data_IF_800991409643
#
_entry.id   IF_800991409643
#
_cell.length_a   1.000
_cell.length_b   1.000
_cell.length_c   1.000
_cell.angle_alpha   90.00
_cell.angle_beta   90.00
_cell.angle_gamma   90.00
#
_symmetry.space_group_name_H-M   'P 1'
#
loop_
_entity.id
_entity.type
_entity.pdbx_description
1 polymer ?
#
# COMPACT_ATOMS: atom_id res chain seq x y z
N UNK A 1 2.87 6.96 7.12
CA UNK A 1 2.50 7.80 6.21
C UNK A 1 1.84 8.68 6.18
N UNK A 2 1.37 9.57 5.81
CA UNK A 2 0.12 10.22 5.85
C UNK A 2 -0.39 10.68 4.52
N UNK A 3 -1.64 10.53 4.33
CA UNK A 3 -2.06 11.19 2.76
C UNK A 3 -2.98 12.54 2.92
N UNK A 4 -1.78 13.19 2.05
CA UNK A 4 -2.90 14.67 2.05
C UNK A 4 -3.40 14.23 0.58
N UNK A 5 -5.12 14.61 1.33
CA UNK A 5 -6.00 14.39 -0.21
C UNK A 5 -6.35 15.31 -0.92
N UNK A 6 -6.49 16.10 -2.22
CA UNK A 6 -6.52 16.45 -3.63
C UNK A 6 -7.92 16.28 -4.11
N UNK A 7 -8.05 14.75 -3.96
CA UNK A 7 -9.41 14.32 -4.82
C UNK A 7 -10.88 13.89 -3.80
N UNK A 8 -11.33 12.88 -3.44
CA UNK A 8 -12.65 12.70 -3.27
C UNK A 8 -13.04 13.48 -1.85
N UNK A 9 -12.14 13.56 -1.00
CA UNK A 9 -12.20 14.40 0.29
C UNK A 9 -12.40 15.99 -0.16
N UNK A 10 -11.91 16.44 -1.06
CA UNK A 10 -11.86 17.75 -1.69
C UNK A 10 -12.88 18.48 -2.56
N UNK A 11 -14.10 18.86 -2.32
CA UNK A 11 -14.90 19.40 -2.99
C UNK A 11 -14.13 20.66 -4.12
N UNK A 12 -15.00 20.64 -5.43
CA UNK A 12 -14.39 21.27 -6.13
C UNK A 12 -13.96 22.49 -6.07
N UNK A 13 -15.04 22.99 -5.06
CA UNK A 13 -15.15 24.68 -4.82
C UNK A 13 -13.72 24.88 -3.90
N UNK A 14 -13.39 24.00 -2.71
CA UNK A 14 -12.10 23.80 -2.10
C UNK A 14 -11.13 23.28 -2.76
N UNK A 15 -10.89 22.80 -4.06
CA UNK A 15 -9.41 22.56 -4.63
C UNK A 15 -8.23 23.72 -4.49
N UNK A 16 -8.77 24.63 -5.14
CA UNK A 16 -7.98 25.89 -5.25
C UNK A 16 -7.52 26.02 -3.43
N UNK A 17 -7.88 26.24 -2.62
CA UNK A 17 -7.89 26.12 -0.89
C UNK A 17 -6.95 25.21 -0.71
N UNK A 18 -6.77 24.23 -1.40
CA UNK A 18 -6.34 22.56 -0.91
C UNK A 18 -4.95 22.72 -1.79
N UNK A 19 -4.58 23.24 -2.78
CA UNK A 19 -3.53 23.59 -3.24
C UNK A 19 -2.68 24.77 -2.90
N UNK A 20 -3.21 25.76 -2.61
CA UNK A 20 -2.45 26.43 -1.28
C UNK A 20 -1.86 25.86 -0.19
N UNK A 21 -2.52 25.00 0.52
CA UNK A 21 -2.24 24.37 1.60
C UNK A 21 -0.97 22.95 1.13
N UNK A 22 -0.71 23.19 0.36
CA UNK A 22 0.21 22.23 0.18
C UNK A 22 1.82 23.19 0.79
N UNK A 23 1.69 24.37 0.47
CA UNK A 23 2.71 25.09 0.80
C UNK A 23 3.26 25.20 2.05
N UNK A 24 2.52 25.14 3.12
CA UNK A 24 2.10 25.52 4.28
C UNK A 24 1.66 24.08 5.22
N UNK A 25 2.06 22.83 4.46
CA UNK A 25 1.98 21.70 5.13
C UNK A 25 2.93 21.39 6.36
N UNK A 26 2.74 20.96 7.37
CA UNK A 26 3.54 20.72 8.53
C UNK A 26 4.73 19.44 8.36
N UNK A 27 5.74 19.79 8.90
CA UNK A 27 6.41 18.84 8.91
C UNK A 27 6.69 17.59 9.82
N UNK A 28 6.21 16.40 9.31
CA UNK A 28 5.91 15.25 10.28
C UNK A 28 6.99 14.33 10.40
N UNK A 29 7.16 12.99 11.16
CA UNK A 29 8.13 12.36 11.05
C UNK A 29 7.76 11.31 10.94
N UNK A 30 6.85 10.90 9.34
CA UNK A 30 6.64 9.70 8.77
C UNK A 30 6.30 10.48 7.31
N UNK A 31 6.91 9.81 6.12
CA UNK A 31 6.17 10.01 4.89
C UNK A 31 4.90 11.08 4.35
N UNK A 32 5.34 12.16 4.15
CA UNK A 32 3.86 12.83 3.05
C UNK A 32 3.45 12.36 1.76
N UNK A 33 2.74 11.91 1.51
CA UNK A 33 2.14 11.58 0.73
C UNK A 33 0.91 12.39 -0.34
N UNK A 34 0.96 12.74 -1.49
CA UNK A 34 -0.28 13.76 -1.78
C UNK A 34 -1.02 12.75 -2.91
N UNK A 35 -2.13 12.61 -2.79
CA UNK A 35 -3.47 11.97 -3.57
C UNK A 35 -4.10 12.85 -4.44
N UNK A 36 -3.31 12.82 -5.62
CA UNK A 36 -3.93 14.08 -6.87
C UNK A 36 -5.44 13.16 -7.50
N UNK A 37 -5.88 14.85 -8.38
CA UNK A 37 -7.48 13.85 -8.62
C UNK A 37 -6.79 12.97 -9.83
N UNK A 38 -8.04 12.18 -10.28
CA UNK A 38 -7.70 11.04 -11.54
C UNK A 38 -7.57 11.66 -12.57
N UNK A 39 -6.52 11.06 -13.19
CA UNK A 39 -5.76 11.48 -14.96
C UNK A 39 -7.31 11.97 -15.89
N UNK A 40 -8.35 11.72 -15.77
CA UNK A 40 -9.86 12.04 -16.71
C UNK A 40 -10.35 13.05 -15.67
N UNK A 41 -10.18 13.75 -14.55
CA UNK A 41 -10.55 14.84 -14.01
C UNK A 41 -9.65 16.45 -14.36
N UNK A 42 -10.68 17.37 -14.73
CA UNK A 42 -10.49 18.54 -15.30
C UNK A 42 -9.38 19.37 -14.63
N UNK A 43 -9.22 18.65 -12.94
CA UNK A 43 -8.25 19.31 -11.56
C UNK A 43 -6.97 19.00 -12.07
N UNK A 44 -6.78 17.20 -12.67
CA UNK A 44 -5.45 16.67 -12.68
C UNK A 44 -4.05 17.70 -12.99
N UNK A 45 -4.31 18.39 -14.70
CA UNK A 45 -3.28 19.45 -14.59
C UNK A 45 -2.88 20.42 -13.47
N UNK A 46 -3.89 20.72 -12.44
CA UNK A 46 -3.48 22.38 -12.06
C UNK A 46 -3.08 21.45 -10.78
N UNK A 47 -3.42 20.18 -10.40
CA UNK A 47 -2.60 19.39 -8.98
C UNK A 47 -0.99 19.59 -9.42
N UNK A 48 -0.93 18.64 -11.01
CA UNK A 48 0.67 19.04 -11.25
C UNK A 48 0.83 20.18 -11.16
N UNK A 49 0.75 21.08 -11.86
CA UNK A 49 0.76 22.75 -11.27
C UNK A 49 1.55 22.63 -10.12
N UNK A 50 0.46 22.87 -9.05
CA UNK A 50 0.73 22.69 -7.80
C UNK A 50 1.58 22.10 -7.33
N UNK A 51 1.87 20.79 -7.42
CA UNK A 51 3.13 19.78 -7.13
C UNK A 51 3.91 19.96 -8.23
N UNK A 52 4.14 20.60 -8.64
CA UNK A 52 5.71 21.20 -9.20
C UNK A 52 6.46 22.03 -8.50
N UNK A 53 5.36 22.65 -7.57
CA UNK A 53 5.65 23.93 -6.51
C UNK A 53 6.26 23.68 -5.57
N UNK A 54 5.12 22.50 -5.07
CA UNK A 54 5.38 21.87 -3.85
C UNK A 54 5.33 20.74 -3.72
N UNK A 55 6.52 20.06 -4.11
CA UNK A 55 7.14 18.48 -4.76
C UNK A 55 6.36 17.86 -3.19
N UNK A 56 5.75 16.96 -3.33
CA UNK A 56 5.28 15.97 -2.36
C UNK A 56 6.70 14.69 -2.13
N UNK A 57 6.45 14.03 -1.04
CA UNK A 57 8.08 12.77 -0.69
C UNK A 57 7.28 11.85 -1.75
N UNK A 58 5.71 11.48 -2.15
CA UNK A 58 5.14 10.30 -2.98
C UNK A 58 4.12 11.17 -3.32
N UNK A 59 3.36 10.63 -4.59
CA UNK A 59 2.48 10.80 -5.27
C UNK A 59 1.32 9.88 -5.45
N UNK A 60 0.10 9.82 -4.78
CA UNK A 60 -0.43 8.87 -4.99
C UNK A 60 -1.61 8.95 -6.54
N UNK A 61 -1.75 8.27 -7.67
CA UNK A 61 -2.48 8.19 -8.64
C UNK A 61 -3.80 7.51 -8.45
N UNK A 62 -5.12 8.18 -8.22
CA UNK A 62 -6.47 7.62 -8.32
C UNK A 62 -6.75 7.11 -9.49
N UNK A 63 -8.01 6.36 -9.15
CA UNK A 63 -8.06 5.65 -11.02
C UNK A 63 -7.00 5.17 -12.13
N UNK A 64 -5.48 4.55 -11.40
CA UNK A 64 -4.61 4.25 -12.31
C UNK A 64 -5.06 2.75 -13.08
N UNK A 65 -5.03 3.32 -14.79
CA UNK A 65 -5.71 2.59 -15.97
C UNK A 65 -4.35 2.09 -16.85
N UNK A 66 -3.11 3.50 -16.94
CA UNK A 66 -2.20 2.70 -17.58
C UNK A 66 -0.72 3.08 -17.32
N UNK A 67 0.06 2.83 -17.44
CA UNK A 67 1.70 2.83 -17.32
C UNK A 67 2.17 4.25 -17.88
N UNK A 68 1.03 4.94 -18.90
CA UNK A 68 1.23 6.33 -19.87
C UNK A 68 1.01 7.48 -18.87
N UNK A 69 0.07 7.09 -17.90
CA UNK A 69 -0.66 7.81 -16.89
C UNK A 69 0.80 7.93 -15.63
N UNK A 70 1.48 7.15 -15.69
CA UNK A 70 2.88 7.27 -14.32
C UNK A 70 3.64 8.13 -15.28
N UNK A 71 3.92 7.51 -16.56
CA UNK A 71 4.90 8.30 -17.57
C UNK A 71 4.65 10.12 -17.10
N UNK A 72 3.64 10.57 -17.69
CA UNK A 72 3.04 11.98 -17.31
C UNK A 72 3.77 12.48 -16.34
N UNK A 73 3.17 11.80 -15.30
CA UNK A 73 3.46 12.36 -13.86
C UNK A 73 4.87 12.30 -13.35
N UNK A 74 5.89 11.21 -13.85
CA UNK A 74 7.28 11.09 -14.03
C UNK A 74 8.21 12.01 -14.75
N UNK A 75 7.44 12.39 -15.95
CA UNK A 75 8.20 13.74 -16.45
C UNK A 75 7.60 14.84 -15.94
N UNK A 76 6.41 15.06 -15.03
CA UNK A 76 5.93 16.41 -14.75
C UNK A 76 6.78 16.53 -13.30
N UNK A 77 7.28 16.15 -12.60
CA UNK A 77 7.47 16.07 -10.96
C UNK A 77 9.06 15.29 -11.34
N UNK A 78 9.26 14.79 -11.91
CA UNK A 78 10.93 14.39 -11.74
C UNK A 78 10.95 12.43 -12.02
N UNK A 79 11.59 11.71 -12.94
CA UNK A 79 11.60 10.60 -13.03
C UNK A 79 11.61 9.62 -11.52
N UNK A 80 12.37 10.59 -10.28
CA UNK A 80 12.48 9.50 -9.15
C UNK A 80 11.37 10.09 -8.08
N UNK A 81 10.36 10.89 -8.54
CA UNK A 81 9.21 11.06 -7.70
C UNK A 81 8.62 9.78 -7.42
N UNK A 82 8.52 8.96 -6.37
CA UNK A 82 7.66 8.07 -6.35
C UNK A 82 6.32 7.92 -6.31
N UNK A 83 5.53 6.91 -6.67
CA UNK A 83 4.26 7.23 -7.51
C UNK A 83 3.49 5.63 -7.08
N UNK A 84 2.35 6.06 -6.23
CA UNK A 84 1.36 4.56 -6.03
C UNK A 84 0.34 4.86 -6.39
N UNK A 85 0.43 4.11 -7.82
CA UNK A 85 -0.93 4.14 -8.39
C UNK A 85 -1.65 3.13 -7.24
N UNK A 86 -3.34 3.54 -7.12
CA UNK A 86 -4.73 2.99 -7.26
C UNK A 86 -5.25 2.20 -8.10
N UNK A 87 -5.35 0.36 -7.28
CA UNK A 87 -5.88 0.13 -8.34
C UNK A 87 -7.14 0.20 -8.01
N UNK A 88 -8.26 0.51 -9.29
CA UNK A 88 -9.91 0.93 -8.23
C UNK A 88 -10.84 0.69 -9.84
N UNK A 89 -10.26 0.11 -10.42
CA UNK A 89 -10.80 -0.78 -11.54
C UNK A 89 -10.56 -1.65 -12.78
N UNK A 90 -11.67 -2.39 -13.48
CA UNK A 90 -11.02 -3.68 -14.33
C UNK A 90 -10.43 -2.79 -14.75
N UNK A 91 -10.38 -2.12 -15.62
CA UNK A 91 -9.04 -1.42 -16.38
C UNK A 91 -7.83 -1.04 -15.40
N UNK A 92 -7.08 -0.77 -14.36
CA UNK A 92 -6.73 -0.94 -14.03
C UNK A 92 -6.25 -2.21 -13.66
N UNK A 93 -7.09 -3.04 -13.53
CA UNK A 93 -6.47 -4.37 -12.62
C UNK A 93 -6.15 -5.28 -13.75
N UNK A 94 -6.36 -4.97 -15.28
CA UNK A 94 -5.82 -5.34 -16.53
C UNK A 94 -4.62 -4.90 -16.56
N UNK A 95 -4.22 -3.55 -16.20
CA UNK A 95 -2.69 -2.83 -17.14
C UNK A 95 -1.83 -3.20 -15.34
N UNK A 96 -2.45 -3.59 -14.16
CA UNK A 96 -1.32 -3.31 -12.97
C UNK A 96 0.11 -4.36 -13.36
N UNK A 97 -0.15 -5.08 -14.10
CA UNK A 97 0.97 -5.50 -14.56
C UNK A 97 2.21 -5.11 -14.64
N UNK A 98 2.06 -4.16 -15.92
CA UNK A 98 2.76 -3.36 -16.55
C UNK A 98 2.62 -1.98 -15.81
N UNK A 99 1.91 -1.63 -15.20
CA UNK A 99 2.26 -0.32 -14.09
C UNK A 99 3.12 -0.74 -13.19
N UNK A 100 3.21 -2.04 -12.26
CA UNK A 100 4.13 -2.59 -11.54
C UNK A 100 5.84 -2.49 -12.15
N UNK A 101 5.55 -2.50 -13.60
CA UNK A 101 6.91 -2.66 -14.47
C UNK A 101 7.49 -1.34 -13.99
N UNK A 102 6.84 0.11 -14.27
CA UNK A 102 7.15 1.20 -14.29
C UNK A 102 8.34 1.43 -13.33
N UNK A 103 9.71 2.12 -13.64
CA UNK A 103 10.66 2.64 -12.62
C UNK A 103 10.35 3.52 -11.27
N UNK A 104 9.43 4.14 -11.73
CA UNK A 104 8.70 5.45 -10.68
C UNK A 104 7.64 4.76 -9.59
N UNK A 105 7.26 3.51 -9.73
CA UNK A 105 6.19 2.62 -9.19
C UNK A 105 6.87 2.10 -7.65
N UNK A 106 6.81 2.44 -6.26
CA UNK A 106 7.32 2.03 -5.36
C UNK A 106 6.25 0.84 -4.85
N UNK A 107 4.91 0.58 -5.35
CA UNK A 107 4.44 0.03 -4.49
C UNK A 107 2.90 0.35 -4.98
N UNK A 108 1.48 -0.41 -5.19
CA UNK A 108 0.79 0.07 -5.65
C UNK A 108 -0.55 -0.16 -4.24
N UNK A 109 -1.50 0.66 -4.41
CA UNK A 109 -2.67 0.50 -3.62
C UNK A 109 -4.06 -0.33 -3.92
N UNK A 110 -4.99 -1.06 -2.92
CA UNK A 110 -6.54 -1.25 -3.94
C UNK A 110 -7.27 -0.40 -3.55
N UNK A 111 -8.23 0.28 -4.29
CA UNK A 111 -9.10 1.07 -4.06
C UNK A 111 -10.59 0.61 -4.11
N UNK A 112 -10.96 -0.95 -3.45
CA UNK A 112 -11.74 -2.16 -3.28
C UNK A 112 -13.11 -1.49 -3.31
N UNK A 113 -13.21 -0.59 -2.62
CA UNK A 113 -15.21 0.18 -3.02
C UNK A 113 -15.31 0.76 -4.29
N UNK A 114 -14.20 1.10 -5.33
CA UNK A 114 -14.57 1.62 -6.17
C UNK A 114 -14.42 0.72 -7.30
N UNK A 115 -13.82 -0.22 -7.19
CA UNK A 115 -13.32 -1.33 -8.02
C UNK A 115 -14.76 -2.48 -7.57
N UNK A 116 -15.54 -2.93 -6.71
CA UNK A 116 -16.34 -3.16 -6.65
C UNK A 116 -17.81 -2.61 -7.02
N UNK A 117 -17.58 -1.42 -7.73
CA UNK A 117 -18.85 -0.45 -7.79
C UNK A 117 -18.60 -0.80 -9.42
N UNK A 118 -17.55 -0.69 -10.12
CA UNK A 118 -16.99 -0.64 -11.70
C UNK A 118 -17.24 -2.19 -11.97
N UNK A 119 -16.92 -3.19 -11.38
CA UNK A 119 -17.30 -4.07 -11.74
C UNK A 119 -18.70 -5.06 -11.47
N UNK A 120 -19.77 -4.10 -10.36
CA UNK A 120 -20.92 -4.32 -10.09
C UNK A 120 -20.71 -5.45 -9.33
N UNK A 121 -20.24 -5.62 -7.81
CA UNK A 121 -19.87 -6.80 -7.40
C UNK A 121 -20.07 -6.21 -5.86
N UNK A 122 -20.73 -6.75 -4.75
CA UNK A 122 -20.53 -6.36 -3.41
C UNK A 122 -19.19 -6.44 -3.01
N UNK A 123 -18.74 -5.41 -2.02
CA UNK A 123 -17.60 -5.12 -1.37
C UNK A 123 -17.09 -6.20 -0.56
N UNK A 124 -17.55 -7.53 -0.77
CA UNK A 124 -17.15 -8.91 0.24
C UNK A 124 -15.81 -9.18 -0.20
N UNK A 125 -15.17 -9.82 0.56
CA UNK A 125 -13.90 -10.31 0.12
C UNK A 125 -13.74 -11.32 -0.97
N UNK A 126 -15.00 -12.31 -0.77
CA UNK A 126 -14.89 -13.23 -1.66
C UNK A 126 -14.78 -12.95 -3.11
N UNK A 127 -16.01 -12.14 -3.56
CA UNK A 127 -16.08 -11.20 -4.57
C UNK A 127 -14.71 -10.73 -5.03
N UNK A 128 -14.05 -10.37 -4.26
CA UNK A 128 -12.81 -9.57 -4.46
C UNK A 128 -11.00 -10.11 -4.18
N UNK A 129 -11.06 -11.51 -4.03
CA UNK A 129 -9.80 -12.76 -3.93
C UNK A 129 -9.21 -12.33 -5.30
N UNK A 130 -9.79 -12.36 -6.41
CA UNK A 130 -9.20 -12.72 -7.46
C UNK A 130 -8.50 -11.28 -7.84
N UNK A 131 -8.73 -10.23 -7.36
CA UNK A 131 -8.34 -8.82 -8.06
C UNK A 131 -7.18 -8.97 -6.69
N UNK A 132 -7.53 -8.68 -5.49
CA UNK A 132 -6.40 -9.01 -4.33
C UNK A 132 -5.28 -9.75 -4.75
N UNK A 133 -5.55 -11.15 -5.08
CA UNK A 133 -4.52 -11.98 -5.71
C UNK A 133 -3.34 -11.85 -6.54
N UNK A 134 -4.25 -11.05 -7.81
CA UNK A 134 -3.86 -10.33 -9.08
C UNK A 134 -2.55 -9.46 -8.11
N UNK A 135 -3.19 -8.44 -7.61
CA UNK A 135 -2.67 -7.28 -7.25
C UNK A 135 -0.93 -7.94 -6.77
N UNK A 136 -1.52 -8.64 -5.48
CA UNK A 136 -0.31 -8.95 -5.01
C UNK A 136 1.10 -10.01 -5.71
N UNK A 137 0.48 -10.32 -6.73
CA UNK A 137 1.71 -10.76 -7.44
C UNK A 137 2.22 -10.12 -8.35
N UNK A 138 1.36 -9.17 -8.90
CA UNK A 138 1.85 -8.12 -10.05
C UNK A 138 3.15 -7.17 -8.78
N UNK A 139 2.63 -6.86 -8.27
CA UNK A 139 3.67 -6.08 -6.91
C UNK A 139 5.10 -7.04 -7.17
N UNK A 140 5.02 -8.23 -6.81
CA UNK A 140 6.02 -9.01 -6.45
C UNK A 140 6.35 -9.33 -8.50
N UNK A 141 6.07 -9.64 -8.94
CA UNK A 141 6.48 -9.40 -10.72
C UNK A 141 7.44 -8.41 -10.70
N UNK A 142 6.75 -7.02 -10.43
CA UNK A 142 7.74 -5.94 -10.42
C UNK A 142 9.19 -5.68 -9.64
N UNK A 143 9.04 -7.05 -8.56
CA UNK A 143 9.97 -6.51 -7.85
C UNK A 143 9.30 -5.27 -7.00
N UNK A 144 8.18 -4.82 -6.62
CA UNK A 144 8.25 -4.03 -5.85
C UNK A 144 7.66 -3.92 -4.56
N UNK A 145 7.31 -2.92 -3.39
CA UNK A 145 7.05 -3.42 -2.28
C UNK A 145 5.76 -4.45 -2.14
N UNK A 146 5.27 -4.67 -1.00
CA UNK A 146 3.93 -5.43 -0.71
C UNK A 146 2.75 -4.23 -0.77
N UNK A 147 1.61 -4.60 -1.83
CA UNK A 147 0.59 -3.52 -1.99
C UNK A 147 -0.07 -2.97 -0.38
N UNK A 148 -0.79 -2.10 -0.40
CA UNK A 148 -1.55 -2.05 0.22
C UNK A 148 -3.03 -2.09 0.03
N UNK A 149 -3.86 -2.57 1.32
CA UNK A 149 -5.17 -2.76 0.83
C UNK A 149 -6.06 -1.74 0.87
N UNK A 150 -7.39 -1.95 0.61
CA UNK A 150 -8.45 -0.54 0.92
C UNK A 150 -8.81 -0.52 1.98
N UNK A 151 -9.67 0.71 2.70
CA UNK A 151 -9.83 1.10 3.96
C UNK A 151 -10.68 -0.37 4.34
N UNK A 152 -10.85 -0.21 5.84
CA UNK A 152 -11.96 -0.33 6.96
C UNK A 152 -13.34 0.35 7.00
N UNK A 153 -14.64 0.22 6.22
CA UNK A 153 -15.31 1.47 5.98
C UNK A 153 -15.82 1.61 7.84
N UNK A 154 -16.11 0.56 8.13
CA UNK A 154 -16.55 0.34 9.87
C UNK A 154 -15.03 0.78 10.45
N UNK A 155 -14.96 1.93 10.85
CA UNK A 155 -13.53 2.53 11.34
C UNK A 155 -13.60 2.41 12.84
N UNK A 156 -14.65 2.55 13.71
CA UNK A 156 -14.85 2.86 15.07
C UNK A 156 -14.96 1.38 15.76
N UNK A 157 -14.58 0.35 15.28
CA UNK A 157 -14.84 -1.12 15.76
C UNK A 157 -13.07 -1.36 15.19
N UNK A 158 -12.83 -1.76 16.27
CA UNK A 158 -11.43 -2.11 16.39
C UNK A 158 -10.77 -3.72 15.81
N UNK A 159 -11.70 -4.85 15.99
CA UNK A 159 -11.92 -5.72 16.00
C UNK A 159 -11.87 -6.20 14.45
N UNK A 160 -13.10 -5.50 13.68
CA UNK A 160 -12.84 -5.08 12.25
C UNK A 160 -11.77 -4.89 11.33
N UNK A 161 -11.12 -3.83 12.08
CA UNK A 161 -10.09 -3.48 11.48
C UNK A 161 -9.03 -4.42 11.44
N UNK A 162 -8.36 -5.18 12.69
CA UNK A 162 -7.52 -6.23 13.15
C UNK A 162 -8.00 -7.21 12.21
N UNK A 163 -9.03 -7.65 11.68
CA UNK A 163 -9.44 -8.83 11.41
C UNK A 163 -9.33 -8.58 9.53
N UNK A 164 -9.81 -7.61 9.64
CA UNK A 164 -9.47 -7.14 7.66
C UNK A 164 -7.95 -6.79 7.48
N UNK A 165 -6.99 -6.59 8.54
CA UNK A 165 -5.55 -5.93 8.40
C UNK A 165 -5.10 -7.89 7.78
N UNK A 166 -5.71 -8.59 8.89
CA UNK A 166 -5.32 -9.62 9.50
C UNK A 166 -5.15 -10.51 8.06
N UNK A 167 -6.74 -10.80 7.39
CA UNK A 167 -7.12 -10.82 5.76
C UNK A 167 -6.17 -10.37 4.61
N UNK A 168 -5.55 -9.22 4.63
CA UNK A 168 -4.87 -8.54 3.87
C UNK A 168 -3.19 -9.25 3.74
N UNK A 169 -2.81 -9.25 5.18
CA UNK A 169 -1.51 -9.55 5.49
C UNK A 169 -1.56 -11.12 4.74
N UNK A 170 -2.39 -11.88 5.37
CA UNK A 170 -2.41 -13.15 4.90
C UNK A 170 -2.27 -13.30 3.25
N UNK A 171 -2.98 -12.23 2.94
CA UNK A 171 -2.87 -12.46 1.23
C UNK A 171 -1.63 -12.11 0.60
N UNK A 172 -0.50 -11.07 1.34
CA UNK A 172 0.18 -10.78 0.96
C UNK A 172 0.70 -9.69 1.02
N UNK A 173 -0.29 -8.71 1.16
CA UNK A 173 -0.44 -6.96 1.47
C UNK A 173 0.79 -6.70 2.64
N UNK A 174 1.34 -5.46 2.64
CA UNK A 174 2.36 -5.12 3.72
C UNK A 174 1.78 -4.66 4.18
N UNK A 175 0.53 -3.61 3.81
CA UNK A 175 -0.40 -2.06 4.62
C UNK A 175 -1.80 -1.99 4.39
N UNK A 176 -2.50 -1.20 4.72
CA UNK A 176 -3.81 -1.17 4.91
C UNK A 176 -4.24 0.56 4.69
N UNK A 177 -4.92 1.20 4.06
CA UNK A 177 -5.38 2.69 3.93
C UNK A 177 -6.20 3.02 5.05
N UNK A 178 -5.75 3.59 5.72
CA UNK A 178 -7.05 4.06 7.00
C UNK A 178 -7.74 6.00 6.76
N UNK A 179 -8.66 5.69 6.53
CA UNK A 179 -9.77 6.59 7.08
C UNK A 179 -10.10 7.71 7.96
N UNK A 180 -9.65 6.84 8.97
CA UNK A 180 -10.18 7.52 10.39
C UNK A 180 -8.77 7.22 11.34
N UNK A 181 -8.30 8.28 12.64
CA UNK A 181 -6.94 7.87 13.79
C UNK A 181 -7.60 6.66 14.46
N UNK A 182 -8.33 6.33 14.54
CA UNK A 182 -8.79 5.06 15.66
C UNK A 182 -8.32 3.42 14.43
N UNK A 183 -8.13 3.84 13.53
CA UNK A 183 -7.72 2.65 12.54
C UNK A 183 -6.26 2.01 12.92
N UNK A 184 -5.42 3.61 13.36
CA UNK A 184 -3.74 3.26 13.15
C UNK A 184 -3.29 2.20 13.94
N UNK A 185 -4.04 2.46 15.01
CA UNK A 185 -3.26 1.37 16.04
C UNK A 185 -3.73 -0.12 16.16
N UNK A 186 -4.97 -0.74 15.84
CA UNK A 186 -5.27 -1.56 15.21
C UNK A 186 -4.74 -2.38 13.78
N UNK A 187 -4.44 -1.48 13.29
CA UNK A 187 -3.62 -1.89 11.42
C UNK A 187 -2.48 -2.45 11.91
N UNK A 188 -1.79 -1.03 12.55
CA UNK A 188 -0.42 -1.22 12.93
C UNK A 188 -0.04 -2.30 14.19
N UNK A 189 -0.87 -3.18 14.40
CA UNK A 189 -0.77 -4.55 15.76
C UNK A 189 -0.41 -5.70 14.84
N UNK A 190 -1.46 -5.40 13.52
CA UNK A 190 -1.14 -6.88 12.29
C UNK A 190 -0.61 -6.59 11.81
N UNK A 191 0.00 -5.45 10.88
CA UNK A 191 1.34 -5.75 10.26
C UNK A 191 2.74 -5.26 10.58
N UNK A 192 2.57 -5.50 11.67
CA UNK A 192 4.09 -5.19 12.31
C UNK A 192 4.16 -6.40 12.92
N UNK A 193 5.57 -7.21 13.49
CA UNK A 193 5.86 -8.48 13.79
C UNK A 193 5.71 -8.67 15.16
N UNK A 194 4.76 -8.95 15.41
CA UNK A 194 4.88 -9.22 17.59
C UNK A 194 6.08 -9.76 17.70
N UNK A 195 5.95 -9.50 19.28
CA UNK A 195 7.30 -10.06 20.15
C UNK A 195 7.48 -11.53 19.81
N UNK A 196 6.22 -12.18 19.94
CA UNK A 196 6.28 -13.48 19.41
C UNK A 196 6.49 -13.93 18.48
N UNK A 197 6.30 -13.09 17.15
CA UNK A 197 6.88 -13.27 16.11
C UNK A 197 8.13 -13.44 15.85
N UNK A 198 9.00 -12.74 16.52
CA UNK A 198 10.37 -12.09 16.90
C UNK A 198 10.87 -13.22 17.56
N UNK A 199 10.63 -13.50 18.46
CA UNK A 199 11.33 -14.82 19.43
C UNK A 199 11.20 -16.34 18.58
N UNK A 200 10.15 -16.42 18.01
CA UNK A 200 9.69 -17.53 16.90
C UNK A 200 10.89 -17.27 15.64
N UNK A 201 11.11 -16.71 15.10
CA UNK A 201 12.17 -16.56 14.48
C UNK A 201 13.72 -16.40 14.88
N UNK A 202 13.77 -15.67 15.85
CA UNK A 202 14.79 -16.20 16.32
C UNK A 202 15.14 -17.47 16.81
N UNK A 203 14.28 -18.35 17.01
CA UNK A 203 14.13 -19.91 17.54
C UNK A 203 14.55 -20.75 16.13
N UNK A 204 13.96 -20.36 14.99
CA UNK A 204 14.08 -20.60 13.72
C UNK A 204 15.98 -20.24 13.19
N UNK A 205 16.57 -19.39 13.64
CA UNK A 205 17.68 -18.93 13.57
C UNK A 205 18.61 -20.19 14.29
N UNK A 206 18.70 -19.67 15.45
CA UNK A 206 19.37 -20.32 16.37
C UNK A 206 19.29 -22.23 15.85
N UNK A 207 18.35 -22.63 15.69
CA UNK A 207 17.77 -24.03 15.41
C UNK A 207 18.92 -24.41 14.16
N UNK A 208 18.56 -23.39 13.23
CA UNK A 208 19.23 -23.67 11.64
C UNK A 208 20.51 -23.24 11.34
N UNK A 209 21.21 -22.47 12.69
CA UNK A 209 23.03 -22.44 13.13
C UNK A 209 23.57 -23.79 13.45
N UNK A 210 23.24 -24.27 14.28
CA UNK A 210 23.29 -25.11 14.77
C UNK A 210 23.75 -27.27 14.75
N UNK A 211 22.58 -26.77 12.95
CA UNK A 211 22.30 -27.99 12.16
C UNK A 211 22.87 -28.58 10.99
N UNK A 212 23.73 -29.90 10.82
CA UNK A 212 24.29 -29.75 9.30
C UNK A 212 23.84 -30.63 8.35
N UNK A 213 21.69 -30.42 8.96
CA UNK A 213 21.38 -31.59 8.08
C UNK A 213 19.93 -30.75 8.71
N UNK A 214 18.88 -31.62 8.01
CA UNK A 214 17.45 -31.32 8.13
C UNK A 214 16.93 -30.77 9.50
N UNK A 215 16.58 -29.66 9.53
CA UNK A 215 15.98 -29.20 10.85
C UNK A 215 14.66 -28.92 11.21
N UNK A 216 13.92 -29.18 12.57
CA UNK A 216 12.86 -29.63 12.95
C UNK A 216 12.57 -28.78 13.88
N UNK A 217 11.58 -27.36 13.84
CA UNK A 217 11.53 -26.91 15.12
C UNK A 217 9.84 -26.79 15.38
N UNK A 218 9.57 -27.25 16.71
CA UNK A 218 7.97 -27.10 17.04
C UNK A 218 6.67 -27.99 16.05
N UNK A 219 7.33 -29.11 15.59
CA UNK A 219 6.93 -30.53 14.55
C UNK A 219 6.98 -29.95 13.40
N UNK A 220 7.45 -28.54 13.13
CA UNK A 220 7.19 -28.53 11.21
C UNK A 220 8.79 -28.65 11.05
N UNK A 221 8.97 -28.70 10.13
CA UNK A 221 10.38 -28.99 9.24
C UNK A 221 10.56 -27.27 8.59
N UNK A 222 12.13 -26.50 8.64
CA UNK A 222 12.56 -25.56 8.54
C UNK A 222 13.29 -25.80 7.36
N UNK A 223 12.52 -25.54 6.13
CA UNK A 223 13.58 -24.89 5.03
C UNK A 223 13.74 -23.81 4.39
N UNK A 224 14.41 -23.05 3.53
CA UNK A 224 14.88 -22.24 2.96
C UNK A 224 13.43 -20.86 3.20
N UNK A 225 12.10 -21.42 2.49
CA UNK A 225 10.97 -20.86 2.63
C UNK A 225 10.64 -19.81 4.09
N UNK A 226 10.87 -20.97 5.41
CA UNK A 226 10.77 -20.72 6.69
C UNK A 226 12.22 -19.84 7.31
N UNK A 227 13.07 -20.15 6.73
CA UNK A 227 13.97 -19.51 7.48
C UNK A 227 14.16 -17.89 6.49
N UNK A 228 13.81 -17.51 5.18
CA UNK A 228 14.13 -16.10 4.73
C UNK A 228 12.79 -16.14 5.66
N UNK A 229 11.99 -16.40 6.09
CA UNK A 229 10.61 -15.85 6.66
C UNK A 229 11.22 -15.19 7.95
N UNK A 230 11.83 -15.95 8.42
CA UNK A 230 12.38 -15.41 10.01
C UNK A 230 13.10 -14.06 9.95
N UNK A 231 14.41 -14.03 8.46
CA UNK A 231 15.41 -13.15 8.48
C UNK A 231 14.47 -12.13 8.58
N UNK A 232 13.09 -12.29 7.31
CA UNK A 232 12.21 -10.80 7.78
C UNK A 232 11.93 -10.44 8.53
N UNK A 233 11.05 -11.39 8.84
CA UNK A 233 10.66 -10.91 10.59
C UNK A 233 11.69 -10.45 12.02
N UNK A 234 13.19 -10.77 11.53
CA UNK A 234 14.00 -10.03 12.50
C UNK A 234 14.18 -8.56 11.72
N UNK A 235 14.60 -8.50 10.79
CA UNK A 235 15.09 -7.22 9.75
C UNK A 235 13.88 -6.26 10.44
N UNK A 236 12.42 -6.55 9.94
CA UNK A 236 11.33 -6.00 9.59
C UNK A 236 11.00 -5.28 11.41
N UNK A 237 10.82 -6.13 12.15
CA UNK A 237 10.82 -6.27 14.01
C UNK A 237 12.00 -5.05 14.43
N UNK A 238 13.21 -5.32 13.83
CA UNK A 238 14.19 -4.22 14.55
C UNK A 238 14.35 -3.00 14.09
N UNK A 239 13.82 -2.89 12.86
CA UNK A 239 13.56 -1.58 11.83
C UNK A 239 12.80 -0.83 12.82
N UNK A 240 12.00 -1.41 13.99
CA UNK A 240 10.78 -0.61 14.18
C UNK A 240 11.31 0.00 15.82
N UNK A 241 12.61 -0.09 16.19
CA UNK A 241 13.03 0.38 17.68
C UNK A 241 13.82 0.95 17.40
#
# INVERSE_FOLDING_TARGET
>A
AVIMDLEDAVSDADKPAAHAALGDRPDLPVPLVVRCNGFDSGWFAKDMEALVKNPPQMIMLPKAESADHLDVIAKTLGADMPIVPIIESAIGLAAVEAMMQHPSVLQCAFGHLDFSLDIGAEPHWESLYYARGKIVVASRLGQKAAPLDGVAVRFDDAEIVENEARRARDMGFGGKLLIHPKQIAPAKSVFRPSQDDYEWAQRVMAAVATSASAVQLDGAMVDVPVIKRAEAIIRDFEALA
#
